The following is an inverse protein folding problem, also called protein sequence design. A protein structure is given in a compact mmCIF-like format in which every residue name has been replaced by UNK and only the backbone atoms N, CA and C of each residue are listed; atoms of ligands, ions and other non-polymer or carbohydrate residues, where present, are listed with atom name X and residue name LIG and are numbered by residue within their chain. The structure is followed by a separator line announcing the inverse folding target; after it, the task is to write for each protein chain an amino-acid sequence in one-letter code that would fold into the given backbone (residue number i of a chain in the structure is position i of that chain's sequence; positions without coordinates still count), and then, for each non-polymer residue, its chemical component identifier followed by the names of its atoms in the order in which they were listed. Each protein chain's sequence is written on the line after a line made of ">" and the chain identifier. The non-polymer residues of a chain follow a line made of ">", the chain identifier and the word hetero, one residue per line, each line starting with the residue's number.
data_IF_350240239080
#
_entry.id   IF_350240239080
#
_cell.length_a   1.000
_cell.length_b   1.000
_cell.length_c   1.000
_cell.angle_alpha   90.00
_cell.angle_beta   90.00
_cell.angle_gamma   90.00
#
_symmetry.space_group_name_H-M   'P 1'
#
loop_
_entity.id
_entity.type
_entity.pdbx_description
1 polymer ?
#
# COMPACT_ATOMS: atom_id res chain seq x y z
N UNK A 1 -2.27 -32.56 -15.44
CA UNK A 1 -2.90 -31.72 -14.98
C UNK A 1 -1.47 -30.59 -14.70
N UNK A 2 -1.13 -29.87 -15.25
CA UNK A 2 0.19 -28.82 -14.31
C UNK A 2 -0.25 -27.95 -13.74
N UNK A 3 0.58 -28.41 -12.56
CA UNK A 3 0.00 -27.28 -11.28
C UNK A 3 0.99 -26.23 -11.32
N UNK A 4 -0.11 -25.45 -11.90
CA UNK A 4 0.47 -24.00 -11.64
C UNK A 4 0.99 -23.22 -10.73
N UNK A 5 2.66 -23.05 -10.94
CA UNK A 5 3.76 -23.13 -9.79
C UNK A 5 3.47 -21.77 -9.14
N UNK A 6 2.84 -21.89 -8.06
CA UNK A 6 1.92 -20.65 -6.90
C UNK A 6 3.61 -19.74 -6.48
N UNK A 7 3.93 -19.09 -6.73
CA UNK A 7 5.36 -18.40 -6.16
C UNK A 7 4.82 -17.13 -5.12
N UNK A 8 5.23 -16.89 -4.53
CA UNK A 8 5.43 -15.99 -2.92
C UNK A 8 6.63 -14.92 -3.45
N UNK A 9 6.01 -13.33 -3.17
CA UNK A 9 6.95 -12.79 -3.33
C UNK A 9 6.64 -11.49 -2.02
N UNK A 10 7.80 -11.71 -1.42
CA UNK A 10 8.20 -10.70 -0.05
C UNK A 10 8.12 -9.50 -0.49
N UNK A 11 7.29 -8.60 0.07
CA UNK A 11 7.35 -7.07 0.01
C UNK A 11 8.22 -6.42 1.07
N UNK A 12 8.96 -5.42 0.64
CA UNK A 12 9.68 -4.11 2.15
C UNK A 12 8.64 -3.21 1.98
N UNK A 13 7.59 -3.27 3.32
CA UNK A 13 6.45 -2.53 3.41
C UNK A 13 7.21 -1.06 3.21
N UNK A 14 7.59 -0.93 4.13
CA UNK A 14 9.12 0.35 4.15
C UNK A 14 8.88 1.59 2.98
N UNK A 15 8.28 0.66 1.73
CA UNK A 15 8.78 1.39 0.41
C UNK A 15 7.20 1.95 0.21
N UNK A 16 6.37 0.86 0.90
CA UNK A 16 4.81 1.69 0.51
C UNK A 16 4.96 3.16 0.96
N UNK A 17 5.72 4.29 1.78
CA UNK A 17 6.05 5.65 1.69
C UNK A 17 6.08 6.31 0.46
N UNK A 18 5.82 5.54 -0.33
CA UNK A 18 5.95 6.15 -1.71
C UNK A 18 4.49 6.01 -2.85
N UNK A 19 3.30 4.95 -2.05
CA UNK A 19 2.21 4.76 -2.26
C UNK A 19 1.61 6.20 -1.72
N UNK A 20 0.91 6.32 -3.21
CA UNK A 20 0.19 8.28 -2.74
C UNK A 20 -1.02 8.33 -1.66
N UNK A 21 -1.59 7.15 -1.42
CA UNK A 21 -2.34 7.00 -0.24
C UNK A 21 -1.75 6.84 1.57
N UNK A 22 -0.10 6.43 1.20
CA UNK A 22 0.51 7.18 2.52
C UNK A 22 0.75 8.31 2.58
N UNK A 23 1.79 8.72 1.47
CA UNK A 23 2.64 10.27 1.25
C UNK A 23 0.88 11.30 1.48
N UNK A 24 -0.02 11.01 0.97
CA UNK A 24 -0.89 11.92 1.04
C UNK A 24 -1.49 12.29 3.02
N UNK A 25 -1.79 10.58 3.40
CA UNK A 25 -1.80 10.96 5.00
C UNK A 25 -0.87 11.48 5.69
N UNK A 26 0.40 11.57 5.30
CA UNK A 26 1.67 11.92 5.85
C UNK A 26 1.42 12.98 5.79
N UNK A 27 1.27 14.00 4.30
CA UNK A 27 1.17 15.23 4.77
C UNK A 27 -0.09 16.16 5.12
N UNK A 28 -1.00 15.53 5.26
CA UNK A 28 -2.29 15.91 5.82
C UNK A 28 -1.89 15.91 7.65
N UNK A 29 -1.25 14.82 8.06
CA UNK A 29 -0.88 14.42 9.43
C UNK A 29 -0.02 15.79 9.79
N UNK A 30 1.39 16.51 8.92
CA UNK A 30 2.00 17.03 9.14
C UNK A 30 1.33 18.33 9.47
N UNK A 31 0.80 19.39 8.11
CA UNK A 31 0.16 19.72 8.18
C UNK A 31 -0.65 20.50 9.69
N UNK A 32 -1.89 19.27 10.19
CA UNK A 32 -2.55 19.22 11.08
C UNK A 32 -1.61 19.65 12.15
N UNK A 33 -0.68 18.92 12.26
CA UNK A 33 0.28 19.00 13.84
C UNK A 33 1.08 20.17 14.11
N UNK A 34 1.19 21.12 12.54
CA UNK A 34 1.91 22.29 12.32
C UNK A 34 1.09 23.54 12.85
N UNK A 35 -0.23 23.26 12.63
CA UNK A 35 -1.11 24.41 12.71
C UNK A 35 -1.33 24.10 14.47
N UNK A 36 -1.48 23.05 14.74
CA UNK A 36 -1.29 22.85 16.55
C UNK A 36 -0.57 23.70 16.91
N UNK A 37 0.85 22.98 16.60
CA UNK A 37 1.93 23.54 16.88
C UNK A 37 2.39 25.07 16.88
N UNK A 38 2.07 25.70 15.70
CA UNK A 38 2.20 27.12 15.84
C UNK A 38 0.93 27.84 16.96
N UNK A 39 -0.49 27.37 17.30
CA UNK A 39 -1.05 27.69 18.31
C UNK A 39 -1.08 27.65 19.28
N UNK A 40 -0.72 25.68 19.78
CA UNK A 40 -0.52 26.27 21.26
C UNK A 40 0.87 26.59 21.82
N UNK A 41 1.96 26.93 20.60
CA UNK A 41 3.52 27.89 21.30
C UNK A 41 2.99 29.68 21.37
N UNK A 42 1.80 29.87 20.60
CA UNK A 42 1.36 31.12 20.96
C UNK A 42 0.73 31.40 21.80
N UNK A 43 0.26 30.51 22.95
CA UNK A 43 -0.63 30.71 23.82
C UNK A 43 0.21 30.03 24.98
N UNK A 44 0.93 29.13 24.38
CA UNK A 44 2.08 28.48 26.19
C UNK A 44 3.46 28.68 25.58
N UNK A 45 4.31 28.99 26.47
CA UNK A 45 5.83 29.13 25.77
C UNK A 45 6.77 27.94 26.24
N UNK A 46 6.07 26.74 25.96
CA UNK A 46 6.49 25.02 26.04
C UNK A 46 7.70 25.25 24.81
N UNK A 47 8.46 24.44 25.38
CA UNK A 47 9.65 24.61 24.83
C UNK A 47 9.62 23.80 23.79
N UNK A 48 10.19 24.69 22.49
CA UNK A 48 10.53 24.39 21.08
C UNK A 48 10.85 22.75 21.23
N UNK A 49 11.63 22.22 22.06
CA UNK A 49 11.98 20.94 21.96
C UNK A 49 11.27 19.81 22.43
N UNK A 50 10.55 20.43 22.91
CA UNK A 50 8.58 19.03 23.60
C UNK A 50 8.30 19.30 22.43
N UNK A 51 8.03 20.20 21.74
CA UNK A 51 7.11 19.94 20.64
C UNK A 51 7.69 19.13 19.53
N UNK A 52 9.28 19.51 18.73
CA UNK A 52 9.78 19.02 18.24
C UNK A 52 9.72 17.05 19.00
N UNK A 53 10.15 16.98 19.75
CA UNK A 53 9.92 15.64 20.18
C UNK A 53 8.44 15.12 19.87
N UNK A 54 7.66 15.57 20.10
CA UNK A 54 5.87 14.92 20.05
C UNK A 54 5.42 15.30 18.39
N UNK A 55 6.19 15.92 17.83
CA UNK A 55 6.04 15.99 16.43
C UNK A 55 6.59 14.51 15.43
N UNK A 56 7.96 14.45 15.89
CA UNK A 56 8.36 13.06 15.58
C UNK A 56 7.76 11.84 16.00
N UNK A 57 7.57 11.99 17.22
CA UNK A 57 7.02 10.73 17.79
C UNK A 57 5.60 10.13 17.23
N UNK A 58 4.76 11.26 17.23
CA UNK A 58 3.26 11.00 16.46
C UNK A 58 3.94 11.01 14.70
N UNK A 59 4.66 11.32 13.95
CA UNK A 59 5.12 10.75 12.99
C UNK A 59 5.86 9.70 12.21
N UNK A 60 6.56 8.84 13.58
CA UNK A 60 6.92 7.69 13.65
C UNK A 60 6.25 6.70 13.72
N UNK A 61 4.96 7.19 14.86
CA UNK A 61 3.31 6.26 15.07
C UNK A 61 2.90 6.13 13.80
N UNK A 62 2.87 7.31 13.13
CA UNK A 62 1.83 7.48 11.66
C UNK A 62 2.73 6.77 10.41
N UNK A 63 4.04 6.97 10.49
CA UNK A 63 4.57 6.13 9.61
C UNK A 63 4.19 4.32 9.97
N UNK A 64 4.87 3.95 10.87
CA UNK A 64 4.54 2.58 11.48
C UNK A 64 3.41 2.08 11.05
N UNK A 65 1.96 3.32 11.61
CA UNK A 65 0.64 2.28 11.55
C UNK A 65 0.27 1.94 10.01
N UNK A 66 0.70 3.29 8.94
CA UNK A 66 0.58 2.91 7.75
C UNK A 66 1.44 2.20 6.94
N UNK A 67 2.48 1.97 7.02
CA UNK A 67 3.11 0.64 6.52
C UNK A 67 2.36 -0.55 7.46
N UNK A 68 1.99 -1.17 8.30
CA UNK A 68 2.07 -2.09 8.75
C UNK A 68 0.82 -2.70 7.98
N UNK A 69 -0.51 -1.48 7.54
CA UNK A 69 -1.60 -1.48 7.06
C UNK A 69 -1.29 -1.57 5.01
N UNK A 70 0.11 -1.85 4.92
CA UNK A 70 0.25 -2.02 3.45
C UNK A 70 0.55 -3.79 3.31
N UNK A 71 -0.02 -4.31 2.09
CA UNK A 71 0.58 -5.06 1.63
C UNK A 71 1.86 -5.79 1.80
N UNK A 72 2.62 -6.95 2.66
CA UNK A 72 3.17 -7.48 3.34
C UNK A 72 4.00 -8.44 2.28
N UNK A 73 3.23 -9.55 1.81
CA UNK A 73 4.05 -10.37 0.71
C UNK A 73 2.17 -10.53 -0.41
N UNK A 74 2.62 -10.70 -1.68
CA UNK A 74 1.68 -11.14 -2.60
C UNK A 74 2.33 -12.44 -3.63
N UNK A 75 0.88 -13.57 -3.22
CA UNK A 75 1.55 -14.40 -4.32
C UNK A 75 0.84 -14.65 -5.90
N UNK A 76 2.01 -15.24 -6.47
CA UNK A 76 1.54 -15.04 -7.95
C UNK A 76 1.32 -16.36 -8.52
N UNK A 77 0.45 -16.97 -9.17
CA UNK A 77 -0.04 -17.96 -10.20
C UNK A 77 -0.66 -17.78 -10.92
N UNK A 78 0.00 -17.28 -12.32
CA UNK A 78 0.02 -17.05 -13.74
C UNK A 78 -0.30 -15.98 -14.49
N UNK A 79 -1.84 -15.88 -14.47
CA UNK A 79 -2.52 -14.26 -14.70
C UNK A 79 -3.00 -13.67 -13.26
N UNK A 80 -3.13 -14.62 -11.86
CA UNK A 80 -3.78 -14.22 -11.04
C UNK A 80 -2.74 -14.06 -9.55
N UNK A 81 -3.22 -12.49 -9.20
CA UNK A 81 -2.38 -12.09 -8.00
C UNK A 81 -3.14 -11.93 -6.85
N UNK A 82 -2.84 -12.41 -6.23
CA UNK A 82 -3.51 -12.80 -4.54
C UNK A 82 -2.57 -11.58 -3.70
N UNK A 83 -3.12 -10.75 -2.40
CA UNK A 83 -2.83 -10.35 -1.71
C UNK A 83 -4.03 -9.42 -0.54
N UNK A 84 -3.28 -9.44 0.57
CA UNK A 84 -4.04 -9.15 1.93
C UNK A 84 -3.09 -7.26 2.04
N UNK A 85 -4.28 -6.48 2.01
CA UNK A 85 -4.65 -5.03 2.13
C UNK A 85 -5.28 -4.09 2.89
N UNK A 86 -5.23 -3.30 3.22
CA UNK A 86 -6.34 -2.29 4.56
C UNK A 86 -7.00 -1.43 3.77
N UNK A 87 -8.29 -1.34 3.27
CA UNK A 87 -8.92 -0.59 2.74
C UNK A 87 -9.59 0.26 3.66
N UNK A 88 -9.29 1.91 3.55
CA UNK A 88 -10.13 2.96 3.97
C UNK A 88 -11.58 3.26 3.75
N UNK A 89 -12.56 2.39 4.73
CA UNK A 89 -13.71 2.86 4.23
C UNK A 89 -14.36 3.86 5.34
N UNK A 90 -15.23 4.77 5.01
CA UNK A 90 -16.27 5.96 5.72
C UNK A 90 -17.40 5.38 6.26
N UNK A 91 -17.57 5.55 7.29
CA UNK A 91 -18.40 5.21 8.53
C UNK A 91 -19.69 5.38 7.49
N UNK A 92 -20.89 4.63 7.79
CA UNK A 92 -22.32 4.57 6.84
C UNK A 92 -23.00 5.34 7.66
N UNK A 93 -23.10 5.46 9.22
CA UNK A 93 -24.18 6.51 9.69
C UNK A 93 -23.49 7.59 10.23
N UNK A 94 -24.21 9.06 10.33
CA UNK A 94 -23.57 10.56 10.53
C UNK A 94 -23.12 10.05 12.03
N UNK A 95 -23.28 8.99 13.12
CA UNK A 95 -22.74 9.46 14.32
C UNK A 95 -21.43 8.36 14.61
N UNK A 96 -21.22 7.27 13.25
CA UNK A 96 -19.69 6.87 13.15
C UNK A 96 -18.88 7.47 13.19
N UNK A 97 -17.67 7.35 14.42
CA UNK A 97 -16.64 8.44 14.70
C UNK A 97 -15.75 7.67 13.07
N UNK A 98 -15.46 8.49 12.22
CA UNK A 98 -13.78 8.38 11.32
C UNK A 98 -14.06 7.51 10.66
N UNK A 99 -12.98 7.24 9.85
CA UNK A 99 -12.22 6.36 9.11
C UNK A 99 -12.03 5.26 9.64
N UNK A 100 -12.52 4.21 9.10
CA UNK A 100 -11.33 2.28 9.98
C UNK A 100 -11.36 2.08 8.75
N UNK A 101 -9.80 0.89 8.98
CA UNK A 101 -8.80 0.24 7.85
C UNK A 101 -10.11 -0.93 8.04
N UNK A 102 -10.29 -1.67 7.24
CA UNK A 102 -10.73 -3.41 6.72
C UNK A 102 -9.56 -3.78 6.15
N UNK A 103 -9.08 -4.68 6.96
CA UNK A 103 -8.20 -6.06 6.54
C UNK A 103 -9.13 -6.51 5.39
N UNK A 104 -8.65 -6.46 4.40
CA UNK A 104 -9.17 -7.66 2.96
C UNK A 104 -8.56 -8.31 1.81
N UNK A 105 -8.62 -9.47 1.63
CA UNK A 105 -7.37 -10.44 0.93
C UNK A 105 -8.33 -10.18 -0.75
N UNK A 106 -7.62 -9.51 -1.36
CA UNK A 106 -7.45 -9.18 -2.53
C UNK A 106 -7.39 -10.36 -3.64
N UNK A 107 -7.71 -10.65 -4.86
CA UNK A 107 -7.63 -11.69 -5.45
C UNK A 107 -8.15 -11.19 -6.76
N UNK A 108 -7.11 -10.62 -7.96
CA UNK A 108 -7.28 -10.02 -8.82
C UNK A 108 -6.48 -11.36 -10.35
N UNK A 109 -7.61 -10.97 -11.24
CA UNK A 109 -7.72 -11.85 -12.08
C UNK A 109 -7.34 -11.04 -13.14
N UNK A 110 -7.11 -11.56 -14.81
CA UNK A 110 -7.23 -10.77 -15.88
C UNK A 110 -6.31 -9.52 -15.95
N UNK A 111 -5.23 -9.82 -15.26
CA UNK A 111 -3.97 -8.88 -15.36
C UNK A 111 -3.74 -8.43 -16.66
N UNK A 112 -3.47 -6.70 -16.72
CA UNK A 112 -3.40 -6.21 -18.26
C UNK A 112 -2.19 -5.19 -17.63
N UNK A 113 -2.22 -4.41 -18.81
CA UNK A 113 -1.46 -3.08 -18.32
C UNK A 113 0.06 -2.85 -17.22
N UNK A 114 0.28 -3.94 -17.12
CA UNK A 114 1.43 -3.96 -16.00
C UNK A 114 2.84 -3.29 -16.61
N UNK A 115 3.03 -2.15 -15.52
CA UNK A 115 3.88 -1.51 -15.53
C UNK A 115 4.76 -1.57 -14.33
N UNK A 116 6.27 -1.49 -15.02
CA UNK A 116 7.30 -1.62 -13.62
C UNK A 116 7.78 -0.32 -13.66
N UNK A 117 7.78 0.34 -12.25
CA UNK A 117 8.32 1.57 -11.72
C UNK A 117 9.33 1.40 -10.87
N UNK A 118 10.37 2.00 -10.54
CA UNK A 118 11.58 2.14 -9.26
C UNK A 118 11.83 3.48 -9.82
N UNK A 119 11.98 4.53 -9.02
CA UNK A 119 12.27 5.17 -8.17
C UNK A 119 13.90 5.79 -8.05
N UNK A 120 14.73 6.64 -7.52
CA UNK A 120 16.16 6.55 -7.52
C UNK A 120 16.50 6.21 -6.43
N UNK A 121 15.65 6.44 -5.33
CA UNK A 121 15.60 5.23 -3.57
C UNK A 121 15.67 4.14 -3.98
N UNK A 122 14.28 3.64 -4.76
CA UNK A 122 14.09 2.06 -4.61
C UNK A 122 15.05 1.77 -5.74
N UNK A 123 15.91 2.33 -6.71
CA UNK A 123 17.12 1.85 -7.40
C UNK A 123 18.40 1.31 -6.43
N UNK A 124 18.52 2.50 -5.42
CA UNK A 124 20.01 2.03 -4.44
C UNK A 124 19.40 0.65 -3.54
N UNK A 125 18.21 0.22 -3.51
CA UNK A 125 17.81 -0.67 -2.61
C UNK A 125 17.24 -2.14 -2.96
N UNK A 126 17.67 -2.36 -4.57
CA UNK A 126 16.72 -3.04 -5.71
C UNK A 126 15.57 -3.27 -5.39
N UNK A 127 14.61 -2.00 -4.65
CA UNK A 127 13.04 -2.61 -4.53
C UNK A 127 12.09 -1.71 -6.04
N UNK A 128 11.50 -1.83 -6.14
CA UNK A 128 10.21 -1.58 -6.98
C UNK A 128 8.79 -1.19 -7.19
N UNK A 129 7.93 -1.07 -7.41
CA UNK A 129 6.85 -1.33 -7.64
C UNK A 129 6.23 -1.89 -9.07
N UNK A 130 4.82 -1.92 -9.19
CA UNK A 130 4.11 -2.45 -10.12
C UNK A 130 2.68 -1.41 -10.24
N UNK A 131 2.79 -1.10 -11.28
CA UNK A 131 1.45 -0.47 -11.14
C UNK A 131 -0.15 -1.88 -12.67
N UNK A 132 -0.63 -2.10 -12.37
CA UNK A 132 -1.73 -2.90 -13.24
C UNK A 132 -3.08 -3.13 -13.26
N UNK A 133 -3.81 -3.34 -14.23
CA UNK A 133 -5.22 -3.29 -14.15
C UNK A 133 -5.64 -5.20 -14.07
N UNK A 134 -6.99 -4.91 -13.24
CA UNK A 134 -7.20 -6.38 -13.33
C UNK A 134 -8.57 -6.67 -12.80
N UNK A 135 -9.49 -7.41 -12.86
CA UNK A 135 -10.92 -7.59 -12.41
C UNK A 135 -10.68 -8.33 -10.58
N UNK A 136 -10.77 -7.51 -9.28
CA UNK A 136 -10.70 -7.99 -8.64
C UNK A 136 -11.82 -8.42 -7.41
N UNK A 137 -11.49 -9.65 -7.46
CA UNK A 137 -12.36 -9.77 -5.99
C UNK A 137 -11.87 -9.87 -4.72
N UNK A 138 -13.00 -9.15 -3.91
CA UNK A 138 -12.46 -8.72 -2.42
C UNK A 138 -13.04 -10.08 -1.47
N UNK A 139 -12.46 -10.65 -0.15
CA UNK A 139 -12.94 -11.07 0.71
C UNK A 139 -12.60 -10.83 1.70
N UNK A 140 -13.54 -10.27 2.77
CA UNK A 140 -13.71 -9.46 3.97
C UNK A 140 -14.58 -10.43 5.13
N UNK A 141 -13.86 -10.00 6.32
CA UNK A 141 -14.91 -10.67 7.60
C UNK A 141 -16.56 -9.96 7.57
N UNK A 142 -16.28 -8.66 7.17
CA UNK A 142 -17.45 -7.68 7.18
C UNK A 142 -17.33 -6.86 6.54
N UNK A 143 -18.20 -5.82 5.79
CA UNK A 143 -18.99 -4.80 5.53
C UNK A 143 -18.39 -5.28 3.77
N UNK A 144 -18.21 -6.19 3.29
CA UNK A 144 -17.80 -6.75 2.29
C UNK A 144 -18.31 -5.84 1.16
N UNK A 145 -19.90 -5.65 1.38
CA UNK A 145 -20.38 -4.72 0.08
C UNK A 145 -20.70 -3.55 0.34
N UNK A 146 -19.76 -2.98 0.91
CA UNK A 146 -19.35 -1.75 0.84
C UNK A 146 -17.88 -1.33 0.53
N UNK A 147 -16.76 -2.53 0.03
CA UNK A 147 -16.04 -2.36 -0.64
C UNK A 147 -16.28 -1.59 -1.82
N UNK A 148 -15.77 -0.71 -2.40
CA UNK A 148 -15.96 0.05 -4.03
C UNK A 148 -15.18 -1.18 -5.00
N UNK A 149 -15.84 -1.37 -5.81
CA UNK A 149 -15.22 -2.20 -7.39
C UNK A 149 -13.34 -1.29 -7.47
N UNK A 150 -12.98 -1.86 -7.60
CA UNK A 150 -11.39 -1.80 -7.99
C UNK A 150 -10.81 -2.07 -9.29
N UNK A 151 -10.46 -1.38 -10.04
CA UNK A 151 -9.60 -2.31 -11.16
C UNK A 151 -8.07 -1.62 -11.64
N UNK A 152 -7.92 -0.92 -10.78
CA UNK A 152 -6.21 -0.60 -11.11
C UNK A 152 -5.73 -0.95 -9.31
N UNK A 153 -4.31 -1.26 -9.68
CA UNK A 153 -3.61 -1.81 -8.62
C UNK A 153 -2.20 -1.33 -8.45
N UNK A 154 -1.24 -0.58 -7.61
CA UNK A 154 -0.29 -0.49 -7.30
C UNK A 154 0.61 -1.77 -6.19
N UNK A 155 1.26 -1.81 -6.22
CA UNK A 155 2.49 -2.69 -5.81
C UNK A 155 3.55 -2.65 -5.01
N UNK A 156 3.82 -1.74 -3.88
CA UNK A 156 5.62 -1.61 -3.94
C UNK A 156 5.31 -2.26 -2.89
N UNK A 157 7.36 -2.27 -2.92
CA UNK A 157 8.37 -2.72 -2.20
C UNK A 157 8.79 -4.24 -2.35
N UNK A 158 8.44 -4.36 -3.77
CA UNK A 158 8.60 -5.35 -4.63
C UNK A 158 10.63 -5.79 -4.44
N UNK A 159 11.20 -6.62 -3.69
CA UNK A 159 12.14 -7.26 -2.97
C UNK A 159 12.76 -7.91 -4.39
N UNK A 160 14.58 -7.84 -5.05
CA UNK A 160 14.80 -8.15 -6.01
C UNK A 160 14.47 -8.05 -7.20
N UNK A 161 14.07 -6.25 -7.61
CA UNK A 161 13.09 -5.64 -8.30
C UNK A 161 13.92 -6.10 -9.87
N UNK A 162 14.62 -6.46 -10.05
CA UNK A 162 15.43 -6.56 -11.30
C UNK A 162 15.60 -8.08 -11.77
N UNK A 163 15.29 -9.30 -10.79
CA UNK A 163 14.93 -10.60 -10.51
C UNK A 163 13.69 -10.48 -11.25
N UNK A 164 12.59 -9.90 -10.50
CA UNK A 164 11.26 -9.96 -10.41
C UNK A 164 10.97 -9.87 -11.89
N UNK A 165 11.17 -8.66 -12.29
CA UNK A 165 11.22 -8.04 -13.65
C UNK A 165 11.23 -8.52 -14.83
N UNK A 166 12.02 -10.19 -14.37
CA UNK A 166 12.86 -10.84 -15.36
C UNK A 166 12.02 -11.99 -15.57
N UNK A 167 11.56 -12.63 -14.49
CA UNK A 167 10.64 -14.06 -14.11
C UNK A 167 9.20 -13.35 -14.43
N UNK A 168 8.86 -12.23 -14.43
CA UNK A 168 7.56 -11.85 -14.68
C UNK A 168 7.32 -11.96 -16.59
N UNK A 169 8.32 -11.35 -17.13
CA UNK A 169 8.49 -11.51 -18.51
C UNK A 169 8.15 -12.61 -19.03
N UNK A 170 9.07 -13.60 -18.40
CA UNK A 170 9.41 -14.92 -18.65
C UNK A 170 8.20 -15.76 -18.93
N UNK A 171 7.67 -16.02 -17.27
CA UNK A 171 6.13 -16.32 -17.53
C UNK A 171 5.04 -15.79 -18.35
N UNK A 172 4.88 -14.53 -19.32
CA UNK A 172 4.16 -13.93 -20.14
C UNK A 172 4.52 -14.79 -21.36
N UNK A 173 5.90 -14.78 -21.30
CA UNK A 173 5.92 -15.57 -22.87
C UNK A 173 5.79 -17.03 -23.26
N UNK A 174 5.38 -17.97 -22.03
CA UNK A 174 5.27 -19.56 -22.10
C UNK A 174 3.83 -19.63 -22.52
N UNK A 175 3.24 -18.36 -22.55
CA UNK A 175 1.32 -18.39 -22.79
C UNK A 175 1.64 -17.87 -24.74
N UNK A 176 1.70 -18.85 -25.50
CA UNK A 176 1.40 -18.61 -27.23
C UNK A 176 0.21 -18.05 -26.79
N UNK A 177 -0.48 -17.88 -27.56
CA UNK A 177 -2.18 -17.31 -27.85
C UNK A 177 -2.59 -18.34 -28.36
N UNK A 178 -3.77 -18.81 -26.97
CA UNK A 178 -4.92 -20.16 -28.19
C UNK A 178 -6.07 -19.41 -27.51
#
# INVERSE_FOLDING_TARGET
>A
MHSECETEYRLNRIFNIFNEKVYMYLILTNIFILIAGISFNSFDKSSIVEFISIFVIINAITIISLVFHCPGSFTLSGKHLEFDDYISLRPEFRYGKGFWWLKVSCSVTEIKNVEFHQNVIEKIFDVGHISFSGKATFSAKRDIERIPDKNDFVIYGIKHFSRFKTSFFINDKRRPNR
#
